data_IF_632189325693
#
_entry.id   IF_632189325693
#
_cell.length_a   1.000
_cell.length_b   1.000
_cell.length_c   1.000
_cell.angle_alpha   90.00
_cell.angle_beta   90.00
_cell.angle_gamma   90.00
#
_symmetry.space_group_name_H-M   'P 1'
#
loop_
_entity.id
_entity.type
_entity.pdbx_description
1 polymer ?
#
# COMPACT_ATOMS: atom_id res chain seq x y z
N UNK A 1 16.16 -24.41 -30.64
CA UNK A 1 15.03 -23.70 -30.08
C UNK A 1 15.16 -22.33 -28.65
N UNK A 2 14.40 -21.41 -28.81
CA UNK A 2 14.68 -20.59 -28.35
C UNK A 2 14.10 -20.38 -26.95
N UNK A 3 13.64 -19.81 -25.48
CA UNK A 3 12.93 -19.36 -24.60
C UNK A 3 11.67 -18.86 -25.55
N UNK A 4 10.48 -19.50 -25.18
CA UNK A 4 9.35 -18.64 -25.45
C UNK A 4 8.84 -17.63 -24.48
N UNK A 5 8.85 -18.79 -23.16
CA UNK A 5 8.30 -17.38 -21.73
C UNK A 5 9.18 -18.43 -20.77
N UNK A 6 9.11 -17.30 -19.93
CA UNK A 6 9.52 -17.77 -18.09
C UNK A 6 8.18 -17.73 -17.67
N UNK A 7 7.63 -18.13 -16.66
CA UNK A 7 6.61 -18.16 -15.44
C UNK A 7 7.62 -18.49 -14.29
N UNK A 8 7.62 -17.44 -13.22
CA UNK A 8 8.09 -17.17 -12.26
C UNK A 8 7.11 -17.02 -10.89
N UNK A 9 6.27 -18.20 -10.47
CA UNK A 9 4.83 -18.02 -10.02
C UNK A 9 4.97 -17.14 -8.48
N UNK A 10 6.22 -17.57 -7.75
CA UNK A 10 6.81 -17.17 -6.49
C UNK A 10 7.00 -15.29 -6.96
N UNK A 11 7.54 -14.79 -8.08
CA UNK A 11 7.75 -13.37 -7.73
C UNK A 11 6.70 -12.90 -8.94
N UNK A 12 5.56 -13.43 -9.19
CA UNK A 12 4.29 -13.33 -9.85
C UNK A 12 4.52 -12.32 -11.74
N UNK A 13 5.98 -13.06 -11.53
CA UNK A 13 6.48 -12.58 -13.34
C UNK A 13 6.86 -13.41 -14.11
N UNK A 14 6.20 -12.85 -15.40
CA UNK A 14 6.10 -13.62 -16.75
C UNK A 14 6.95 -12.56 -17.74
N UNK A 15 8.17 -13.72 -17.97
CA UNK A 15 8.48 -12.45 -19.18
C UNK A 15 8.42 -14.14 -20.65
N UNK A 16 7.46 -12.90 -21.57
CA UNK A 16 7.59 -13.62 -22.90
C UNK A 16 8.07 -12.90 -23.88
N UNK A 17 8.48 -14.03 -25.12
CA UNK A 17 9.15 -13.10 -25.59
C UNK A 17 8.06 -11.72 -26.89
N UNK A 18 8.69 -10.81 -27.16
CA UNK A 18 7.95 -9.83 -27.79
C UNK A 18 7.36 -10.14 -29.43
N UNK A 19 7.88 -11.67 -29.92
CA UNK A 19 6.98 -11.79 -31.16
C UNK A 19 5.89 -12.92 -30.74
N UNK A 20 5.48 -13.02 -29.69
CA UNK A 20 4.28 -13.81 -29.10
C UNK A 20 3.64 -12.71 -28.19
N UNK A 21 2.20 -13.02 -28.51
CA UNK A 21 1.06 -12.60 -27.94
C UNK A 21 1.30 -12.18 -26.28
N UNK A 22 1.21 -11.22 -25.87
CA UNK A 22 1.39 -11.12 -24.11
C UNK A 22 -0.06 -11.74 -23.56
N UNK A 23 0.36 -12.29 -22.82
CA UNK A 23 -0.79 -13.04 -21.99
C UNK A 23 -1.67 -12.05 -21.48
N UNK A 24 -2.69 -11.62 -21.49
CA UNK A 24 -3.21 -10.52 -21.06
C UNK A 24 -3.42 -11.16 -19.61
N UNK A 25 -2.89 -10.20 -19.18
CA UNK A 25 -2.72 -10.36 -17.63
C UNK A 25 -4.32 -9.59 -17.05
N UNK A 26 -4.70 -11.04 -16.67
CA UNK A 26 -6.33 -10.46 -15.89
C UNK A 26 -6.11 -9.81 -14.52
N UNK A 27 -6.16 -7.86 -14.60
CA UNK A 27 -5.92 -7.25 -13.47
C UNK A 27 -7.28 -7.96 -13.03
N UNK A 28 -7.01 -8.28 -11.68
CA UNK A 28 -8.06 -8.63 -10.83
C UNK A 28 -8.14 -7.49 -9.86
N UNK A 29 -9.40 -6.53 -10.16
CA UNK A 29 -9.81 -5.30 -9.65
C UNK A 29 -10.40 -5.79 -8.35
N UNK A 30 -10.01 -5.76 -7.39
CA UNK A 30 -10.27 -5.81 -5.93
C UNK A 30 -11.41 -4.77 -5.75
N UNK A 31 -12.77 -4.98 -4.96
CA UNK A 31 -13.78 -4.44 -4.83
C UNK A 31 -14.20 -4.83 -3.49
N UNK A 32 -14.57 -3.82 -2.57
CA UNK A 32 -15.40 -4.40 -1.25
C UNK A 32 -16.67 -4.10 -1.41
N UNK A 33 -17.18 -4.57 -0.74
CA UNK A 33 -18.86 -3.55 -0.63
C UNK A 33 -19.20 -1.65 -0.58
N UNK A 34 -18.10 -1.66 0.24
CA UNK A 34 -18.18 -0.35 1.17
C UNK A 34 -17.16 0.65 0.71
N UNK A 35 -16.67 -0.01 -0.44
CA UNK A 35 -15.65 1.08 -1.25
C UNK A 35 -15.75 2.19 -1.95
N UNK A 36 -15.24 3.08 -2.04
CA UNK A 36 -15.43 4.92 -2.16
C UNK A 36 -14.04 5.39 -3.04
N UNK A 37 -14.14 5.50 -3.89
CA UNK A 37 -12.84 6.29 -4.87
C UNK A 37 -13.54 7.66 -3.96
N UNK A 38 -11.86 8.21 -3.94
CA UNK A 38 -11.61 9.40 -3.15
C UNK A 38 -10.48 10.09 -4.09
N UNK A 39 -10.15 11.38 -4.05
CA UNK A 39 -8.92 11.97 -4.52
C UNK A 39 -8.47 12.79 -3.37
N UNK A 40 -7.53 12.44 -3.01
CA UNK A 40 -6.76 13.57 -2.01
C UNK A 40 -5.71 14.14 -2.01
N UNK A 41 -5.90 15.55 -2.00
CA UNK A 41 -4.76 16.54 -2.14
C UNK A 41 -3.50 16.19 -0.88
N UNK A 42 -2.70 16.02 -1.66
CA UNK A 42 -1.14 15.96 -1.18
C UNK A 42 0.32 16.91 -1.82
N UNK A 43 1.07 17.23 -1.51
CA UNK A 43 2.27 18.27 -1.91
C UNK A 43 2.10 18.38 -3.04
N UNK A 44 1.58 19.26 -3.88
CA UNK A 44 1.16 19.81 -5.28
C UNK A 44 0.85 18.98 -6.37
N UNK A 45 0.40 17.81 -6.22
CA UNK A 45 -0.54 16.50 -6.58
C UNK A 45 -1.75 15.60 -5.84
N UNK A 46 -2.44 15.15 -6.44
CA UNK A 46 -3.38 14.25 -5.63
C UNK A 46 -2.91 12.85 -5.75
N UNK A 47 -3.44 12.43 -4.25
CA UNK A 47 -3.22 10.69 -4.36
C UNK A 47 -4.80 10.46 -4.78
N UNK A 48 -5.08 9.38 -5.94
CA UNK A 48 -5.86 8.20 -6.31
C UNK A 48 -6.12 7.34 -4.69
N UNK A 49 -7.19 7.56 -4.09
CA UNK A 49 -7.65 6.38 -2.99
C UNK A 49 -8.87 5.97 -2.81
N UNK A 50 -8.59 4.72 -2.33
CA UNK A 50 -10.20 4.29 -1.89
C UNK A 50 -10.20 4.04 -0.14
N UNK A 51 -11.67 4.43 -0.22
CA UNK A 51 -12.26 4.45 1.08
C UNK A 51 -13.04 3.09 1.41
N UNK A 52 -12.76 2.20 1.96
CA UNK A 52 -13.90 1.04 2.47
C UNK A 52 -14.45 1.47 3.94
N UNK A 53 -15.99 1.53 3.92
CA UNK A 53 -17.04 2.13 4.68
C UNK A 53 -17.42 0.90 5.46
N UNK A 54 -17.69 0.98 6.70
CA UNK A 54 -18.84 0.03 7.82
C UNK A 54 -20.22 0.01 6.76
N UNK A 55 -20.54 -1.32 6.63
CA UNK A 55 -22.03 -1.61 5.99
C UNK A 55 -22.87 -1.06 7.22
N UNK A 56 -23.76 -0.70 7.09
CA UNK A 56 -25.06 -0.69 7.98
C UNK A 56 -24.67 0.88 8.91
N UNK A 57 -23.87 1.71 8.33
CA UNK A 57 -23.67 3.08 9.10
C UNK A 57 -24.89 3.67 8.95
N UNK A 58 -25.12 4.34 10.18
CA UNK A 58 -26.25 5.28 10.41
C UNK A 58 -26.16 6.75 9.85
N UNK A 59 -26.76 7.56 9.50
CA UNK A 59 -26.40 9.21 9.46
C UNK A 59 -25.94 9.52 10.47
N UNK A 60 -24.47 10.19 10.52
CA UNK A 60 -23.78 10.76 11.21
C UNK A 60 -23.48 9.98 12.39
N UNK A 61 -23.00 8.87 12.16
CA UNK A 61 -21.83 8.14 13.15
C UNK A 61 -20.39 8.53 12.72
N UNK A 62 -19.67 8.47 13.30
CA UNK A 62 -18.50 8.78 13.18
C UNK A 62 -16.93 7.76 13.51
N UNK A 63 -16.44 7.33 12.32
CA UNK A 63 -15.33 6.19 12.70
C UNK A 63 -14.29 6.35 13.24
N UNK A 64 -13.80 5.61 13.79
CA UNK A 64 -12.31 5.32 14.07
C UNK A 64 -12.22 5.37 12.90
N UNK A 65 -10.95 5.55 12.22
CA UNK A 65 -10.07 5.30 10.72
C UNK A 65 -8.76 4.76 10.97
N UNK A 66 -8.40 3.98 9.86
CA UNK A 66 -6.98 3.25 9.58
C UNK A 66 -7.04 3.36 8.34
N UNK A 67 -5.47 4.27 8.07
CA UNK A 67 -4.46 4.34 6.66
C UNK A 67 -3.86 3.04 6.85
N UNK A 68 -3.79 2.72 5.38
CA UNK A 68 -3.03 1.43 5.07
C UNK A 68 -1.75 1.66 4.05
N UNK A 69 -0.53 1.26 4.09
CA UNK A 69 0.55 1.96 4.01
C UNK A 69 0.93 0.20 3.51
N UNK A 70 0.73 -0.13 2.10
CA UNK A 70 1.55 -1.16 1.43
C UNK A 70 3.17 -1.26 1.04
N UNK A 71 3.84 -2.63 0.92
CA UNK A 71 5.30 -2.42 1.34
C UNK A 71 5.92 -2.17 -0.57
N UNK A 72 7.16 -2.16 -0.53
CA UNK A 72 7.49 -1.49 -1.73
C UNK A 72 7.29 -2.12 -2.84
N UNK A 73 6.95 -3.76 -2.54
CA UNK A 73 6.45 -4.63 -3.68
C UNK A 73 5.24 -4.62 -4.55
N UNK A 74 4.42 -3.40 -3.98
CA UNK A 74 3.25 -2.82 -4.25
C UNK A 74 3.05 -1.53 -4.44
N UNK A 75 2.89 -1.42 -6.02
CA UNK A 75 2.70 0.17 -6.40
C UNK A 75 1.37 0.57 -6.42
N UNK A 76 0.23 -0.30 -6.10
CA UNK A 76 -1.31 -0.15 -6.05
C UNK A 76 -1.54 0.16 -4.84
N UNK A 77 -2.98 0.39 -4.64
CA UNK A 77 -3.22 0.61 -3.39
C UNK A 77 -4.31 -0.53 -2.68
N UNK A 78 -4.08 -1.27 -3.30
CA UNK A 78 -4.77 -3.03 -3.06
C UNK A 78 -3.47 -3.64 -2.36
N UNK A 79 -2.51 -3.23 -2.83
CA UNK A 79 -0.85 -3.78 -2.10
C UNK A 79 -1.47 -5.33 -2.80
N UNK A 80 -1.09 -5.15 -4.29
CA UNK A 80 -1.39 -6.91 -4.75
C UNK A 80 0.21 -7.36 -4.70
N UNK A 81 0.32 -8.68 -3.64
CA UNK A 81 1.93 -9.68 -3.08
C UNK A 81 1.07 -11.11 -3.82
N UNK A 82 1.54 -11.61 -5.22
CA UNK A 82 1.36 -12.70 -5.82
C UNK A 82 -0.42 -13.01 -5.73
N UNK A 83 -0.56 -12.47 -6.73
CA UNK A 83 -1.96 -12.37 -6.71
C UNK A 83 -3.03 -11.94 -5.59
N UNK A 84 -2.61 -11.66 -4.80
CA UNK A 84 -3.53 -11.57 -3.22
C UNK A 84 -3.65 -9.46 -3.41
N UNK A 85 -4.54 -9.22 -2.67
CA UNK A 85 -4.48 -8.23 -2.57
C UNK A 85 -4.74 -7.64 -1.55
N UNK A 86 -3.69 -7.84 -0.40
CA UNK A 86 -3.80 -7.42 0.39
C UNK A 86 -4.12 -6.39 1.10
N UNK A 87 -3.77 -4.97 1.11
CA UNK A 87 -4.53 -4.28 1.92
C UNK A 87 -6.06 -3.98 1.42
N UNK A 88 -6.61 -4.56 0.24
CA UNK A 88 -7.82 -4.51 0.09
C UNK A 88 -8.83 -5.53 0.61
N UNK A 89 -8.09 -6.45 0.66
CA UNK A 89 -9.11 -7.55 2.49
C UNK A 89 -8.62 -6.95 3.30
N UNK A 90 -7.69 -6.64 3.55
CA UNK A 90 -7.52 -5.80 5.09
C UNK A 90 -8.80 -5.06 5.40
N UNK A 91 -8.30 -3.75 3.82
CA UNK A 91 -9.69 -2.82 4.22
C UNK A 91 -11.14 -3.59 4.56
N UNK A 92 -11.03 -4.65 3.76
CA UNK A 92 -12.84 -5.35 3.74
C UNK A 92 -12.88 -5.60 5.79
N UNK A 93 -11.98 -6.14 5.70
CA UNK A 93 -11.49 -6.82 7.28
C UNK A 93 -11.90 -5.73 8.44
N UNK A 94 -10.87 -4.52 8.11
CA UNK A 94 -11.16 -3.11 9.13
C UNK A 94 -12.74 -2.79 9.20
N UNK A 95 -13.56 -3.00 7.74
CA UNK A 95 -14.64 -2.56 7.93
C UNK A 95 -15.75 -2.99 8.05
N UNK A 96 -15.50 -4.57 8.39
CA UNK A 96 -16.44 -5.45 8.87
C UNK A 96 -16.53 -5.17 10.40
N UNK A 97 -15.42 -4.68 10.77
CA UNK A 97 -14.89 -4.54 12.37
C UNK A 97 -15.20 -2.81 12.60
N UNK A 98 -15.87 -2.16 11.69
CA UNK A 98 -16.22 -1.10 11.74
C UNK A 98 -15.66 0.09 12.54
N UNK A 99 -14.26 -0.03 11.14
CA UNK A 99 -13.14 1.20 11.08
C UNK A 99 -13.66 1.30 9.44
N UNK A 100 -13.24 3.07 9.52
CA UNK A 100 -13.22 3.10 8.28
C UNK A 100 -11.62 3.11 7.75
N UNK A 101 -11.15 2.14 6.53
CA UNK A 101 -9.90 1.76 5.67
C UNK A 101 -9.85 2.89 4.60
N UNK A 102 -8.09 3.34 4.65
CA UNK A 102 -8.01 4.03 3.15
C UNK A 102 -6.75 3.54 3.35
N UNK A 103 -6.75 3.13 1.85
CA UNK A 103 -6.07 3.01 0.75
C UNK A 103 -5.59 3.62 -0.11
N UNK A 104 -4.40 3.96 -0.64
CA UNK A 104 -4.24 4.84 -1.62
C UNK A 104 -2.78 4.55 -2.70
N UNK A 105 -2.88 4.75 -4.02
CA UNK A 105 -1.50 4.22 -4.71
C UNK A 105 -0.58 5.18 -4.17
N UNK A 106 0.41 4.94 -4.62
CA UNK A 106 2.09 5.73 -3.76
C UNK A 106 1.70 6.50 -5.35
N UNK A 107 2.88 7.79 -4.84
CA UNK A 107 3.31 9.06 -6.02
C UNK A 107 3.73 8.34 -6.87
N UNK A 108 3.52 9.14 -8.02
CA UNK A 108 3.77 8.65 -9.31
C UNK A 108 3.63 6.88 -9.35
N UNK A 109 2.13 6.32 -9.46
CA UNK A 109 1.83 5.17 -9.71
C UNK A 109 0.27 5.29 -9.86
N UNK A 110 -0.18 4.09 -10.58
CA UNK A 110 -1.44 4.45 -10.36
C UNK A 110 -2.43 5.51 -10.80
N UNK A 111 -3.28 6.15 -10.08
CA UNK A 111 -4.22 7.19 -9.99
C UNK A 111 -3.66 7.85 -9.43
N UNK A 112 -2.17 7.95 -8.93
CA UNK A 112 -1.51 9.07 -7.78
C UNK A 112 -0.54 9.70 -8.83
N UNK A 113 -0.92 11.63 -8.81
CA UNK A 113 0.08 12.20 -9.66
C UNK A 113 1.41 12.61 -8.45
N UNK A 114 2.17 13.38 -9.13
CA UNK A 114 3.81 13.06 -8.40
C UNK A 114 4.41 12.30 -9.29
N UNK A 115 5.71 12.48 -8.79
CA UNK A 115 7.36 11.47 -8.95
C UNK A 115 7.15 9.82 -8.45
N UNK A 116 7.60 9.19 -9.17
CA UNK A 116 8.47 7.98 -8.75
C UNK A 116 9.96 7.81 -8.17
N UNK A 117 10.28 8.63 -9.21
CA UNK A 117 11.91 9.10 -9.32
C UNK A 117 12.90 9.75 -7.90
N UNK A 118 13.35 9.14 -7.37
CA UNK A 118 14.15 9.90 -6.36
C UNK A 118 13.36 9.85 -5.18
N UNK A 119 12.61 9.58 -4.67
CA UNK A 119 11.55 9.21 -3.59
C UNK A 119 12.22 8.93 -2.75
N UNK A 120 11.85 9.72 -1.14
CA UNK A 120 12.55 8.69 -0.18
C UNK A 120 11.62 8.53 0.82
N UNK A 121 11.82 7.76 1.63
CA UNK A 121 10.44 7.26 2.91
C UNK A 121 9.62 8.10 3.62
N UNK A 122 10.94 9.45 3.70
CA UNK A 122 10.26 10.99 4.25
C UNK A 122 9.17 11.05 3.27
N UNK A 123 9.11 11.28 1.75
CA UNK A 123 8.65 11.70 1.01
C UNK A 123 6.90 10.66 0.76
N UNK A 124 6.94 9.43 0.91
CA UNK A 124 6.21 8.57 1.47
C UNK A 124 5.35 9.15 2.78
N UNK A 125 5.72 9.20 3.74
CA UNK A 125 5.63 10.16 5.23
C UNK A 125 4.54 10.90 5.05
N UNK A 126 5.26 11.87 4.33
CA UNK A 126 4.61 13.60 4.08
C UNK A 126 3.06 12.88 3.34
N UNK A 127 3.04 12.21 2.27
CA UNK A 127 1.90 11.16 1.63
C UNK A 127 1.00 10.88 2.92
N UNK A 128 1.02 10.05 3.37
CA UNK A 128 0.56 9.64 4.83
C UNK A 128 -0.27 10.14 5.85
N UNK A 129 0.64 11.55 5.80
CA UNK A 129 0.19 12.65 6.53
C UNK A 129 -0.71 13.87 6.11
N UNK A 130 -0.54 13.76 4.78
CA UNK A 130 -1.91 14.68 3.93
C UNK A 130 -3.38 13.51 4.25
N UNK A 131 -3.04 12.34 4.17
CA UNK A 131 -4.15 11.35 3.86
C UNK A 131 -4.76 12.16 5.34
N UNK A 132 -3.73 11.77 6.35
CA UNK A 132 -3.93 11.96 7.51
C UNK A 132 -5.18 13.35 7.83
N UNK A 133 -4.30 14.38 7.62
CA UNK A 133 -4.95 15.66 7.43
C UNK A 133 -6.54 16.10 6.71
N UNK A 134 -6.35 15.33 5.59
CA UNK A 134 -7.35 14.77 4.97
C UNK A 134 -8.56 14.03 5.99
N UNK A 135 -8.29 12.98 6.55
CA UNK A 135 -9.13 12.02 7.11
C UNK A 135 -10.28 13.10 8.54
N UNK A 136 -9.06 13.84 8.95
CA UNK A 136 -9.20 14.74 10.05
C UNK A 136 -10.46 15.70 10.08
N UNK A 137 -10.86 16.57 8.49
CA UNK A 137 -11.60 17.17 8.01
C UNK A 137 -13.12 16.39 8.19
N UNK A 138 -12.86 14.95 7.70
CA UNK A 138 -14.19 14.41 7.38
C UNK A 138 -15.08 14.50 8.68
N UNK A 139 -16.78 14.58 7.98
CA UNK A 139 -17.52 14.36 9.29
C UNK A 139 -17.95 13.41 9.64
N UNK A 140 -17.62 12.21 8.52
CA UNK A 140 -17.28 10.53 8.95
C UNK A 140 -16.76 10.35 9.91
N UNK A 141 -15.28 10.84 10.08
CA UNK A 141 -14.64 10.05 10.74
C UNK A 141 -14.18 10.90 12.17
N UNK A 142 -14.10 9.76 12.83
CA UNK A 142 -13.41 10.77 14.27
C UNK A 142 -11.84 10.71 14.59
N UNK A 143 -11.60 12.16 14.18
CA UNK A 143 -10.88 13.02 14.36
C UNK A 143 -9.44 12.42 15.19
N UNK A 144 -9.59 11.87 16.32
CA UNK A 144 -8.99 11.38 17.59
C UNK A 144 -8.53 9.75 17.14
N UNK A 145 -9.17 9.44 16.59
CA UNK A 145 -9.41 7.85 16.31
C UNK A 145 -8.33 7.43 14.82
N UNK A 146 -8.17 8.58 14.44
CA UNK A 146 -7.33 7.72 13.15
C UNK A 146 -5.48 7.22 13.07
N UNK A 147 -5.43 5.88 13.23
CA UNK A 147 -4.45 5.10 13.37
C UNK A 147 -3.66 4.77 11.65
N UNK A 148 -2.06 4.43 11.79
CA UNK A 148 -1.97 4.22 10.76
C UNK A 148 -1.01 2.93 10.69
N UNK A 149 -1.37 1.75 9.50
CA UNK A 149 -0.80 0.82 9.47
C UNK A 149 -0.07 0.33 8.09
N UNK A 150 1.53 -0.08 8.71
CA UNK A 150 1.89 -0.55 7.64
C UNK A 150 2.62 -1.69 7.51
N UNK A 151 2.92 -2.27 6.18
CA UNK A 151 3.29 -3.34 6.23
C UNK A 151 4.56 -3.56 5.33
N UNK A 152 5.82 -4.10 5.45
CA UNK A 152 7.08 -4.19 5.12
C UNK A 152 7.87 -2.76 5.04
N UNK A 153 8.32 -2.39 4.14
CA UNK A 153 8.68 -0.78 4.20
C UNK A 153 7.78 0.08 4.28
N UNK A 154 6.14 -0.31 4.24
CA UNK A 154 5.09 0.38 4.68
C UNK A 154 5.10 0.77 5.97
N UNK A 155 5.64 -0.21 7.25
CA UNK A 155 5.70 0.07 8.51
C UNK A 155 7.12 1.45 8.57
N UNK A 156 7.79 1.47 8.26
CA UNK A 156 8.99 2.16 8.24
C UNK A 156 8.51 3.80 8.03
N UNK A 157 7.53 3.57 6.54
CA UNK A 157 6.80 4.96 6.06
C UNK A 157 5.48 5.31 7.79
N UNK A 158 5.18 4.38 8.48
CA UNK A 158 3.85 5.08 9.48
C UNK A 158 4.60 5.27 10.61
N UNK A 159 6.01 4.27 10.89
CA UNK A 159 6.85 5.26 12.12
C UNK A 159 7.33 6.44 12.01
N UNK A 160 7.53 6.97 10.47
CA UNK A 160 8.46 8.23 10.19
C UNK A 160 7.09 9.05 10.42
N UNK A 161 5.87 8.52 9.55
CA UNK A 161 4.83 9.62 9.53
C UNK A 161 4.17 9.69 11.32
N UNK A 162 3.92 8.91 12.11
CA UNK A 162 4.06 9.10 13.27
C UNK A 162 4.48 9.71 14.05
N UNK A 163 6.50 9.65 13.77
CA UNK A 163 7.23 10.78 14.48
C UNK A 163 6.68 12.05 14.22
N UNK A 164 6.47 12.66 13.05
CA UNK A 164 6.48 13.73 12.64
C UNK A 164 4.61 14.64 13.19
N UNK A 165 3.81 13.37 12.85
CA UNK A 165 2.67 13.72 13.91
C UNK A 165 2.01 13.19 14.20
N UNK A 166 2.22 13.70 15.75
CA UNK A 166 1.91 13.17 16.87
C UNK A 166 0.52 12.76 17.47
N UNK A 167 -0.48 13.28 16.41
CA UNK A 167 -1.91 12.86 16.74
C UNK A 167 -2.33 11.54 16.13
N UNK A 168 -1.28 11.46 15.96
CA UNK A 168 -2.24 9.44 15.01
C UNK A 168 -2.63 9.05 16.82
N UNK A 169 -3.70 8.21 16.17
CA UNK A 169 -3.94 7.51 17.64
C UNK A 169 -3.22 5.87 18.07
N UNK A 170 -3.03 5.76 16.81
CA UNK A 170 -1.98 4.53 17.09
C UNK A 170 -1.31 4.26 15.50
N UNK A 171 -0.21 3.53 15.91
CA UNK A 171 0.41 2.39 14.77
C UNK A 171 0.90 1.06 14.94
N UNK A 172 0.46 0.48 13.77
CA UNK A 172 0.49 -0.86 13.31
C UNK A 172 1.67 -1.22 12.58
N UNK A 173 2.28 -1.93 12.94
CA UNK A 173 3.69 -2.26 12.18
C UNK A 173 3.50 -4.33 11.86
N UNK A 174 3.24 -4.51 10.81
CA UNK A 174 3.64 -5.81 10.33
C UNK A 174 4.31 -6.13 9.06
N UNK A 175 5.20 -7.19 9.35
CA UNK A 175 6.65 -7.69 8.97
C UNK A 175 7.64 -6.59 8.40
N UNK A 176 7.70 -5.61 9.38
CA UNK A 176 8.51 -4.90 9.31
C UNK A 176 10.26 -5.11 9.18
N UNK A 177 11.14 -4.43 8.83
CA UNK A 177 12.17 -5.12 8.70
C UNK A 177 12.84 -4.10 10.24
N UNK A 178 13.10 -5.19 10.78
CA UNK A 178 14.38 -5.19 12.28
C UNK A 178 15.71 -4.46 12.16
N UNK A 179 16.14 -4.51 10.95
CA UNK A 179 17.56 -3.75 10.04
C UNK A 179 17.47 -2.54 10.17
N UNK A 180 18.22 -1.45 9.81
CA UNK A 180 18.78 -0.43 8.78
C UNK A 180 18.30 -0.41 7.20
N UNK A 181 17.79 0.13 6.56
CA UNK A 181 17.61 -0.13 5.37
C UNK A 181 18.78 -0.86 4.13
N UNK A 182 20.17 0.17 4.57
CA UNK A 182 21.51 -0.60 3.95
C UNK A 182 21.94 -2.11 4.28
N UNK A 183 21.46 -2.76 5.90
CA UNK A 183 21.22 -4.11 6.05
C UNK A 183 20.50 -4.65 5.44
N UNK A 184 19.38 -4.32 5.00
CA UNK A 184 18.06 -5.09 4.76
C UNK A 184 18.33 -5.30 3.02
N UNK A 185 18.96 -4.08 2.15
CA UNK A 185 19.43 -4.45 0.83
C UNK A 185 20.62 -5.20 0.70
N UNK A 186 22.15 -5.54 1.85
CA UNK A 186 22.47 -6.41 1.78
C UNK A 186 22.30 -7.58 2.08
N UNK A 187 21.50 -7.48 2.89
CA UNK A 187 20.63 -8.91 2.97
C UNK A 187 19.74 -9.85 1.64
N UNK A 188 19.24 -8.85 1.03
CA UNK A 188 18.41 -8.98 0.24
C UNK A 188 19.59 -9.54 -1.05
N UNK A 189 20.33 -8.80 -1.36
CA UNK A 189 21.30 -9.01 -2.23
C UNK A 189 22.37 -10.06 -2.51
N UNK A 190 22.89 -10.42 -0.57
CA UNK A 190 23.42 -11.84 -0.76
C UNK A 190 22.33 -13.22 -0.60
N UNK A 191 21.12 -13.17 -0.33
CA UNK A 191 20.09 -13.76 -0.77
C UNK A 191 19.78 -14.36 -1.88
N UNK A 192 19.57 -13.25 -2.37
CA UNK A 192 19.89 -13.59 -4.15
C UNK A 192 20.73 -14.20 -4.68
N UNK A 193 21.66 -13.59 -4.48
CA UNK A 193 23.28 -14.58 -4.79
C UNK A 193 23.77 -15.92 -4.32
N UNK A 194 23.08 -16.17 -3.20
CA UNK A 194 23.17 -17.63 -2.50
C UNK A 194 22.44 -18.21 -3.40
N UNK A 195 21.03 -18.12 -3.66
CA UNK A 195 20.06 -18.65 -4.85
C UNK A 195 20.20 -19.22 -6.03
N UNK A 196 21.36 -18.11 -6.37
CA UNK A 196 21.80 -18.28 -7.64
C UNK A 196 22.89 -18.80 -8.20
N UNK A 197 23.83 -19.35 -6.97
CA UNK A 197 25.08 -20.25 -6.26
C UNK A 197 24.59 -21.73 -6.37
N UNK A 198 23.02 -22.35 -5.83
CA UNK A 198 22.67 -22.93 -5.62
C UNK A 198 22.51 -24.03 -6.64
N UNK A 199 23.09 -25.26 -6.90
CA UNK A 199 23.33 -26.05 -8.45
C UNK A 199 21.85 -27.11 -7.77
N UNK A 200 20.76 -27.12 -8.82
CA UNK A 200 19.69 -28.03 -8.50
C UNK A 200 20.12 -29.56 -8.16
#
# INVERSE_FOLDING_TARGET
GGLVSLNMPADAVDVVRDDMSSPTSRTMTYSNPGDEAAIIPAAGFNLGATLTRPSGAVAGTRFPAVILLAGSDAADRDGMAQGVPTMGELAGALANAGFLAVRYDKRGSGQSGGRAESVTLEDFAQDARAVFAWLRQRRDVDSRRIAVLGHGDGAWVAMLATVRERRFAGLVSIAAPASTGAELVLEQQRYALDLLKTPD
#
